data_IF_898246975536
#
_entry.id   IF_898246975536
#
_cell.length_a   1.000
_cell.length_b   1.000
_cell.length_c   1.000
_cell.angle_alpha   90.00
_cell.angle_beta   90.00
_cell.angle_gamma   90.00
#
_symmetry.space_group_name_H-M   'P 1'
#
loop_
_entity.id
_entity.type
_entity.pdbx_description
1 polymer ?
#
# COMPACT_ATOMS: atom_id res chain seq x y z
N UNK A 1 -29.23 -0.31 45.82
CA UNK A 1 -28.73 -0.40 46.70
C UNK A 1 -27.28 -1.07 46.58
N UNK A 2 -26.37 0.19 47.30
CA UNK A 2 -24.93 0.28 47.10
C UNK A 2 -24.20 0.63 45.96
N UNK A 3 -23.77 1.85 45.85
CA UNK A 3 -22.74 2.04 45.33
C UNK A 3 -20.79 1.95 46.10
N UNK A 4 -20.53 2.48 45.78
CA UNK A 4 -19.25 2.57 46.57
C UNK A 4 -18.56 4.27 46.09
N UNK A 5 -18.50 5.45 46.52
CA UNK A 5 -17.30 6.00 47.25
C UNK A 5 -15.87 6.51 47.50
N UNK A 6 -15.55 7.14 47.07
CA UNK A 6 -13.82 7.28 47.03
C UNK A 6 -13.86 8.87 47.30
N UNK A 7 -14.09 9.24 48.26
CA UNK A 7 -13.43 10.75 48.71
C UNK A 7 -12.33 11.14 48.99
N UNK A 8 -11.81 12.03 48.86
CA UNK A 8 -10.75 12.79 48.84
C UNK A 8 -10.14 13.25 50.59
N UNK A 9 -8.53 13.34 50.82
CA UNK A 9 -8.34 13.68 51.83
C UNK A 9 -7.43 14.84 51.29
N UNK A 10 -7.13 15.92 51.27
CA UNK A 10 -6.50 16.98 51.37
C UNK A 10 -5.55 16.27 53.00
N UNK A 11 -4.40 17.17 53.58
CA UNK A 11 -3.78 18.62 53.09
C UNK A 11 -2.46 18.40 53.73
N UNK A 12 -1.43 19.45 54.37
CA UNK A 12 -0.01 19.71 53.64
C UNK A 12 1.20 19.40 55.14
N UNK A 13 2.27 19.89 54.18
CA UNK A 13 3.56 19.71 55.68
C UNK A 13 4.77 20.55 54.70
N UNK A 14 5.09 21.70 54.81
CA UNK A 14 5.88 22.79 55.13
C UNK A 14 7.12 22.25 54.76
N UNK A 15 8.16 22.83 54.24
CA UNK A 15 9.39 23.49 54.57
C UNK A 15 10.74 22.52 54.22
N UNK A 16 11.60 23.06 53.23
CA UNK A 16 12.84 23.21 53.67
C UNK A 16 13.44 24.36 52.28
N UNK A 17 13.64 25.93 52.60
CA UNK A 17 14.57 26.62 51.39
C UNK A 17 15.69 26.24 52.33
N UNK A 18 16.73 25.91 51.25
CA UNK A 18 18.21 25.89 51.62
C UNK A 18 18.64 26.74 50.00
N UNK A 19 19.09 28.15 50.12
CA UNK A 19 19.83 28.91 49.44
C UNK A 19 21.57 28.52 49.03
N UNK A 20 21.25 27.96 48.19
CA UNK A 20 22.81 27.91 47.71
C UNK A 20 23.70 28.86 46.92
N UNK A 21 24.62 29.66 47.50
CA UNK A 21 24.68 30.82 47.33
C UNK A 21 26.01 30.52 45.79
N UNK A 22 25.62 31.60 45.24
CA UNK A 22 26.50 32.44 43.83
C UNK A 22 27.98 31.54 43.86
N UNK A 23 28.59 31.44 42.64
CA UNK A 23 29.99 31.43 41.98
C UNK A 23 29.26 32.31 40.74
N UNK A 24 29.45 33.36 40.62
CA UNK A 24 29.40 34.36 39.24
C UNK A 24 31.04 34.62 38.79
N UNK A 25 31.39 33.47 38.45
CA UNK A 25 32.82 33.58 37.23
C UNK A 25 32.53 34.52 36.16
N UNK A 26 32.81 35.46 36.41
CA UNK A 26 32.87 36.74 35.74
C UNK A 26 33.82 36.99 34.91
N UNK A 27 33.42 36.57 33.98
CA UNK A 27 34.54 36.24 32.45
C UNK A 27 34.40 37.89 31.82
N UNK A 28 35.07 38.30 32.21
CA UNK A 28 35.27 40.01 31.85
C UNK A 28 35.86 39.91 29.93
N UNK A 29 34.66 39.68 29.04
CA UNK A 29 35.02 39.85 27.63
C UNK A 29 36.03 41.15 27.45
N UNK A 30 37.12 41.18 26.99
CA UNK A 30 37.68 42.54 27.04
C UNK A 30 37.73 42.66 25.54
N UNK A 31 36.98 44.22 25.05
CA UNK A 31 36.41 44.45 23.80
C UNK A 31 37.67 45.72 22.83
N UNK A 32 38.84 45.07 22.85
CA UNK A 32 39.81 45.99 22.56
C UNK A 32 41.13 45.00 21.20
N UNK A 33 41.21 44.13 20.86
CA UNK A 33 42.01 43.99 20.01
C UNK A 33 41.75 43.85 18.19
N UNK A 34 41.01 44.92 18.02
CA UNK A 34 40.95 45.28 16.91
C UNK A 34 42.16 44.99 15.52
N UNK A 35 42.37 44.63 14.45
CA UNK A 35 43.35 44.55 13.54
C UNK A 35 44.33 44.13 13.24
N UNK A 36 44.97 43.02 13.57
CA UNK A 36 46.48 42.46 12.58
C UNK A 36 46.47 41.15 12.61
N UNK A 37 46.26 40.13 11.39
CA UNK A 37 47.04 40.82 10.34
C UNK A 37 46.56 39.61 9.17
N UNK A 38 46.50 40.11 7.87
CA UNK A 38 46.29 39.50 6.33
C UNK A 38 47.39 38.11 6.28
N UNK A 39 46.88 36.84 6.08
CA UNK A 39 47.89 35.66 6.21
C UNK A 39 47.56 34.73 5.16
N UNK A 40 47.34 34.61 4.06
CA UNK A 40 47.02 33.49 3.25
C UNK A 40 47.25 32.55 3.81
N UNK A 41 46.09 31.10 4.02
CA UNK A 41 46.47 29.64 3.85
C UNK A 41 45.25 28.97 3.31
N UNK A 42 45.57 28.39 2.35
CA UNK A 42 44.07 27.49 1.53
C UNK A 42 44.28 26.22 2.53
N UNK A 43 43.44 25.61 3.00
CA UNK A 43 43.59 23.83 2.87
C UNK A 43 41.96 23.82 3.16
N UNK A 44 41.54 22.72 2.49
CA UNK A 44 40.21 21.54 2.30
C UNK A 44 38.93 21.86 3.31
N UNK A 45 38.12 22.72 2.95
CA UNK A 45 36.63 21.18 3.21
C UNK A 45 35.69 21.07 1.82
N UNK A 46 35.84 19.67 1.54
CA UNK A 46 34.85 19.16 0.66
C UNK A 46 33.49 19.00 1.27
N UNK A 47 32.44 19.78 1.22
CA UNK A 47 30.84 20.39 0.90
C UNK A 47 30.57 19.18 0.40
N UNK A 48 30.19 17.66 0.83
CA UNK A 48 29.06 16.75 0.35
C UNK A 48 27.81 16.36 1.04
N UNK A 49 26.11 16.87 0.10
CA UNK A 49 25.81 15.91 1.16
C UNK A 49 24.92 16.68 2.39
N UNK A 50 24.03 17.57 1.50
CA UNK A 50 22.43 17.63 2.50
C UNK A 50 21.29 17.42 1.51
N UNK A 51 21.38 16.38 0.85
CA UNK A 51 20.28 16.28 0.48
C UNK A 51 19.11 15.80 1.49
N UNK A 52 18.59 16.32 1.79
CA UNK A 52 17.30 15.81 2.90
C UNK A 52 16.49 15.47 2.65
N UNK A 53 16.72 14.14 2.29
CA UNK A 53 15.78 12.99 1.98
C UNK A 53 14.41 13.65 2.71
N UNK A 54 13.45 13.81 2.32
CA UNK A 54 12.06 14.41 3.18
C UNK A 54 11.43 13.21 3.15
N UNK A 55 11.77 12.50 4.49
CA UNK A 55 10.55 11.48 4.90
C UNK A 55 9.91 12.13 5.24
N UNK A 56 8.98 12.72 4.10
CA UNK A 56 7.77 13.03 4.70
C UNK A 56 7.50 12.64 5.85
N UNK A 57 6.63 13.67 6.48
CA UNK A 57 5.90 13.39 7.74
C UNK A 57 4.56 12.56 7.46
N UNK A 58 4.90 11.40 6.41
CA UNK A 58 3.79 10.62 5.54
C UNK A 58 3.08 9.76 7.10
N UNK A 59 1.91 9.84 6.69
CA UNK A 59 0.71 8.83 7.56
C UNK A 59 1.09 7.99 7.89
N UNK A 60 1.04 6.92 9.02
CA UNK A 60 1.22 5.91 9.55
C UNK A 60 0.81 4.67 8.14
N UNK A 61 1.84 3.96 7.89
CA UNK A 61 1.36 3.01 6.80
C UNK A 61 2.51 2.13 6.74
N UNK A 62 2.02 0.76 6.54
CA UNK A 62 2.78 -0.42 5.93
C UNK A 62 3.28 -0.93 4.79
N UNK A 63 4.63 -1.05 4.10
CA UNK A 63 5.23 -1.39 3.04
C UNK A 63 5.04 -2.85 2.97
N UNK A 64 4.57 -3.40 1.73
CA UNK A 64 4.52 -4.80 1.37
C UNK A 64 5.99 -4.83 0.41
N UNK A 65 6.58 -5.54 0.21
CA UNK A 65 7.57 -5.88 -0.97
C UNK A 65 6.89 -6.81 -1.99
N UNK A 66 7.37 -6.16 -2.92
CA UNK A 66 7.13 -7.47 -4.22
C UNK A 66 7.33 -8.35 -3.93
N UNK A 67 8.84 -8.83 -3.91
CA UNK A 67 9.09 -10.43 -3.39
C UNK A 67 7.88 -10.78 -2.30
N UNK A 68 7.03 -10.20 -0.99
CA UNK A 68 6.30 -10.67 -0.61
C UNK A 68 4.99 -10.60 -1.42
N UNK A 69 4.87 -9.73 -2.03
CA UNK A 69 3.62 -10.05 -2.86
C UNK A 69 3.39 -11.21 -3.70
N UNK A 70 4.59 -11.30 -4.30
CA UNK A 70 4.81 -12.58 -5.22
C UNK A 70 4.79 -13.90 -4.54
N UNK A 71 4.76 -14.13 -3.31
CA UNK A 71 5.28 -14.97 -2.49
C UNK A 71 3.73 -15.50 -2.26
N UNK A 72 2.73 -14.51 -1.35
CA UNK A 72 1.60 -14.44 -1.74
C UNK A 72 0.46 -14.74 -2.32
N UNK A 73 0.90 -14.21 -3.71
CA UNK A 73 0.14 -14.27 -4.77
C UNK A 73 0.35 -15.60 -5.62
N UNK A 74 1.64 -16.45 -5.62
CA UNK A 74 2.17 -17.67 -5.90
C UNK A 74 1.12 -18.79 -4.71
N UNK A 75 0.82 -18.78 -3.57
CA UNK A 75 0.26 -19.01 -2.83
C UNK A 75 -1.56 -19.75 -2.99
N UNK A 76 -2.21 -18.65 -3.60
CA UNK A 76 -3.57 -18.49 -4.04
C UNK A 76 -4.00 -19.13 -5.37
N UNK A 77 -3.03 -19.07 -6.16
CA UNK A 77 -2.96 -20.22 -7.42
C UNK A 77 -2.40 -21.33 -7.51
N UNK A 78 -3.06 -22.05 -8.48
CA UNK A 78 -4.25 -21.62 -9.09
C UNK A 78 -5.34 -21.37 -8.82
N UNK A 79 -6.41 -20.60 -9.54
CA UNK A 79 -7.95 -20.15 -8.72
C UNK A 79 -8.63 -20.20 -10.18
N UNK A 80 -9.82 -21.51 -9.70
CA UNK A 80 -10.68 -21.49 -10.58
C UNK A 80 -12.22 -20.99 -9.95
N UNK A 81 -12.83 -20.57 -11.10
CA UNK A 81 -14.58 -19.85 -11.25
C UNK A 81 -15.05 -20.18 -12.18
N UNK A 82 -16.36 -19.88 -11.74
CA UNK A 82 -17.38 -20.57 -12.24
C UNK A 82 -18.00 -19.36 -13.39
N UNK A 83 -18.06 -19.13 -14.30
CA UNK A 83 -19.00 -18.74 -15.30
C UNK A 83 -20.06 -18.71 -15.71
N UNK A 84 -20.90 -17.86 -15.89
CA UNK A 84 -22.00 -17.74 -16.89
C UNK A 84 -23.09 -19.26 -15.77
N UNK A 85 -23.18 -18.90 -14.75
CA UNK A 85 -24.01 -20.09 -13.74
C UNK A 85 -23.39 -21.45 -13.79
N UNK A 86 -22.42 -21.37 -13.93
CA UNK A 86 -22.02 -22.52 -13.90
C UNK A 86 -22.17 -23.69 -15.73
N UNK A 87 -22.00 -22.59 -16.33
CA UNK A 87 -22.05 -23.69 -17.59
C UNK A 87 -20.34 -23.69 -18.19
N UNK A 88 -19.22 -22.89 -17.46
CA UNK A 88 -18.21 -22.91 -17.66
C UNK A 88 -17.22 -23.22 -16.77
N UNK A 89 -15.74 -22.90 -16.34
CA UNK A 89 -14.77 -22.90 -15.41
C UNK A 89 -13.85 -22.46 -15.99
N UNK A 90 -13.69 -21.33 -15.46
CA UNK A 90 -12.07 -20.57 -15.76
C UNK A 90 -11.20 -20.50 -14.35
N UNK A 91 -10.09 -21.09 -15.29
CA UNK A 91 -9.03 -21.60 -14.54
C UNK A 91 -7.45 -20.51 -15.09
N UNK A 92 -7.37 -19.71 -13.75
CA UNK A 92 -6.20 -18.72 -14.09
C UNK A 92 -5.16 -19.12 -13.59
N UNK A 93 -3.76 -19.29 -14.34
CA UNK A 93 -2.68 -19.91 -13.11
C UNK A 93 -1.45 -18.97 -13.78
N UNK A 94 -0.20 -19.49 -13.51
CA UNK A 94 1.24 -18.51 -13.76
C UNK A 94 1.08 -16.85 -13.40
N UNK A 95 0.60 -16.34 -12.53
CA UNK A 95 0.25 -15.01 -12.07
C UNK A 95 1.62 -14.44 -12.14
N UNK A 96 1.88 -13.41 -13.48
CA UNK A 96 3.21 -12.56 -12.94
C UNK A 96 2.70 -11.25 -13.02
N UNK A 97 2.97 -10.77 -11.30
CA UNK A 97 2.79 -9.16 -11.33
C UNK A 97 3.96 -8.37 -11.58
N UNK A 98 3.63 -7.63 -12.10
CA UNK A 98 4.31 -5.93 -12.62
C UNK A 98 3.70 -5.01 -11.80
N UNK A 99 4.71 -4.21 -11.53
CA UNK A 99 4.69 -2.62 -10.12
C UNK A 99 4.16 -1.58 -11.86
N UNK A 100 2.93 -0.47 -11.55
CA UNK A 100 3.21 0.31 -12.42
C UNK A 100 2.51 1.84 -11.50
N UNK A 101 3.63 1.99 -10.91
CA UNK A 101 3.64 3.16 -9.98
C UNK A 101 3.46 4.64 -10.39
N UNK A 102 4.14 4.71 -11.48
CA UNK A 102 3.32 5.93 -12.65
C UNK A 102 1.67 6.15 -12.74
N UNK A 103 1.35 5.35 -12.44
CA UNK A 103 -0.55 5.13 -12.80
C UNK A 103 -1.16 4.66 -11.53
N UNK A 104 -0.34 3.97 -10.30
CA UNK A 104 -0.71 3.63 -9.45
C UNK A 104 -1.49 2.88 -9.32
N UNK A 105 -0.90 1.66 -10.57
CA UNK A 105 -1.72 0.29 -11.11
C UNK A 105 -0.56 -0.51 -10.76
N UNK A 106 -1.38 -2.17 -10.85
CA UNK A 106 -0.45 -3.04 -10.87
C UNK A 106 -0.95 -4.00 -12.10
N UNK A 107 -0.11 -4.25 -12.95
CA UNK A 107 -0.31 -5.27 -13.94
C UNK A 107 0.25 -6.81 -13.57
N UNK A 108 -0.87 -7.50 -13.91
CA UNK A 108 -0.55 -8.67 -13.92
C UNK A 108 -1.21 -9.54 -15.16
N UNK A 109 -0.23 -10.33 -15.41
CA UNK A 109 -0.29 -11.23 -16.62
C UNK A 109 -0.65 -12.80 -16.25
N UNK A 110 -1.75 -13.77 -16.63
CA UNK A 110 -1.82 -15.10 -16.76
C UNK A 110 -2.48 -15.66 -17.40
N UNK A 111 -1.89 -17.01 -17.75
CA UNK A 111 -2.09 -18.33 -18.55
C UNK A 111 -3.77 -18.40 -18.30
N UNK A 112 -4.44 -18.64 -18.79
CA UNK A 112 -6.23 -19.04 -19.28
C UNK A 112 -6.41 -20.22 -19.57
N UNK A 113 -7.13 -21.17 -18.67
CA UNK A 113 -7.72 -22.42 -18.97
C UNK A 113 -9.20 -22.04 -19.29
N UNK A 114 -9.85 -22.32 -20.13
CA UNK A 114 -11.54 -22.25 -20.36
C UNK A 114 -11.62 -23.79 -20.27
N UNK A 115 -12.78 -24.41 -19.29
CA UNK A 115 -13.26 -25.70 -19.63
C UNK A 115 -15.01 -25.24 -19.95
N UNK A 116 -15.72 -26.07 -21.08
CA UNK A 116 -16.96 -25.53 -21.20
C UNK A 116 -18.01 -26.80 -20.87
N UNK A 117 -18.95 -27.05 -20.28
CA UNK A 117 -19.62 -27.93 -19.25
C UNK A 117 -20.52 -28.64 -20.26
N UNK A 118 -21.03 -28.18 -20.74
CA UNK A 118 -21.92 -28.31 -21.95
C UNK A 118 -21.61 -28.97 -23.22
N UNK A 119 -20.66 -28.31 -23.80
CA UNK A 119 -19.91 -28.83 -24.90
C UNK A 119 -18.35 -29.72 -24.78
N UNK A 120 -18.23 -29.80 -23.48
CA UNK A 120 -16.77 -30.65 -23.23
C UNK A 120 -15.78 -29.94 -23.85
N UNK A 121 -15.53 -29.11 -24.48
CA UNK A 121 -14.59 -27.78 -25.46
C UNK A 121 -13.76 -27.42 -24.25
N UNK A 122 -12.34 -27.32 -24.25
CA UNK A 122 -11.74 -26.65 -23.11
C UNK A 122 -10.51 -26.08 -24.32
N UNK A 123 -10.55 -24.72 -24.08
CA UNK A 123 -9.66 -23.76 -24.37
C UNK A 123 -8.95 -23.52 -23.53
N UNK A 124 -7.27 -22.86 -23.94
CA UNK A 124 -6.17 -22.61 -23.53
C UNK A 124 -6.00 -21.28 -23.73
N UNK A 125 -4.78 -20.22 -23.11
CA UNK A 125 -4.74 -18.91 -23.37
C UNK A 125 -4.30 -17.85 -22.62
N UNK A 126 -3.92 -16.94 -22.82
CA UNK A 126 -3.00 -15.89 -22.17
C UNK A 126 -3.65 -14.41 -21.77
N UNK A 127 -3.93 -14.18 -20.88
CA UNK A 127 -4.31 -12.87 -20.26
C UNK A 127 -3.65 -11.53 -19.81
N UNK A 128 -3.59 -10.35 -20.24
CA UNK A 128 -2.62 -9.36 -19.69
C UNK A 128 -3.10 -8.14 -19.38
N UNK A 129 -3.29 -8.03 -17.88
CA UNK A 129 -4.20 -6.80 -17.55
C UNK A 129 -3.64 -5.65 -16.65
N UNK A 130 -4.31 -4.88 -16.70
CA UNK A 130 -3.73 -4.07 -15.35
C UNK A 130 -5.15 -3.58 -14.58
N UNK A 131 -4.87 -2.79 -12.98
CA UNK A 131 -5.72 -2.40 -12.57
C UNK A 131 -5.04 -1.78 -11.30
N UNK A 132 -6.48 -0.85 -10.86
CA UNK A 132 -5.90 -0.15 -9.30
C UNK A 132 -6.38 -1.11 -7.99
N UNK A 133 -6.00 -0.90 -7.06
CA UNK A 133 -6.89 -0.98 -5.52
C UNK A 133 -7.53 -0.31 -4.87
N UNK A 134 -8.39 -1.36 -4.43
CA UNK A 134 -9.42 -0.29 -3.69
C UNK A 134 -9.55 -1.29 -2.44
N UNK A 135 -9.80 -0.71 -1.39
CA UNK A 135 -9.87 -1.17 -0.13
C UNK A 135 -11.46 -1.35 -0.08
N UNK A 136 -12.43 -2.09 0.40
CA UNK A 136 -13.47 -2.05 0.79
C UNK A 136 -13.59 -2.37 2.40
N UNK A 137 -13.90 -1.63 3.33
CA UNK A 137 -13.67 -1.44 4.67
C UNK A 137 -15.14 -2.36 5.38
N UNK A 138 -16.28 -2.20 3.79
CA UNK A 138 -17.46 -3.07 4.88
C UNK A 138 -17.51 -4.38 4.84
N UNK A 139 -16.98 -4.63 3.68
CA UNK A 139 -16.20 -6.29 3.51
C UNK A 139 -15.38 -6.72 4.00
N UNK A 140 -13.95 -5.99 4.24
CA UNK A 140 -13.02 -5.87 4.79
C UNK A 140 -12.09 -6.81 3.93
N UNK A 141 -12.44 -6.07 2.57
CA UNK A 141 -11.44 -6.65 0.99
C UNK A 141 -10.84 -5.70 0.35
N UNK A 142 -10.19 -6.27 -0.10
CA UNK A 142 -9.05 -5.49 -1.32
C UNK A 142 -9.26 -6.27 -2.82
N UNK A 143 -10.26 -4.96 -3.46
CA UNK A 143 -10.49 -5.35 -4.68
C UNK A 143 -9.95 -4.60 -6.05
N UNK A 144 -9.82 -5.06 -7.10
CA UNK A 144 -9.41 -4.74 -8.21
C UNK A 144 -10.61 -3.64 -8.11
N UNK A 145 -9.59 -2.76 -8.97
CA UNK A 145 -10.55 -1.05 -9.32
C UNK A 145 -9.97 -1.33 -10.84
N UNK A 146 -10.63 0.00 -11.81
CA UNK A 146 -10.82 0.08 -13.21
C UNK A 146 -9.68 -0.91 -14.11
N UNK A 147 -10.40 -1.81 -14.25
CA UNK A 147 -9.50 -3.06 -14.79
C UNK A 147 -9.71 -2.78 -16.28
N UNK A 148 -8.76 -2.94 -16.97
CA UNK A 148 -8.44 -2.59 -18.48
C UNK A 148 -7.68 -4.06 -18.84
N UNK A 149 -8.31 -4.99 -19.74
CA UNK A 149 -7.54 -6.50 -20.32
C UNK A 149 -6.47 -5.45 -21.46
N UNK A 150 -5.26 -5.26 -21.67
CA UNK A 150 -4.99 -5.39 -22.60
C UNK A 150 -4.81 -6.40 -23.79
N UNK A 151 -4.49 -7.19 -23.37
CA UNK A 151 -4.82 -8.41 -24.44
C UNK A 151 -5.01 -9.95 -23.76
N UNK A 152 -6.35 -10.42 -24.50
CA UNK A 152 -6.82 -11.80 -24.14
C UNK A 152 -6.57 -12.01 -25.11
N UNK A 153 -6.02 -13.82 -25.35
CA UNK A 153 -5.40 -14.66 -26.58
C UNK A 153 -6.05 -16.40 -25.95
N UNK A 154 -6.82 -17.07 -27.03
CA UNK A 154 -6.67 -17.48 -26.70
C UNK A 154 -6.34 -19.37 -28.02
N UNK A 155 -5.94 -20.26 -27.72
CA UNK A 155 -4.99 -20.48 -28.26
C UNK A 155 -6.32 -21.59 -29.24
N UNK A 156 -5.87 -21.86 -30.45
CA UNK A 156 -6.31 -22.98 -31.42
C UNK A 156 -7.73 -22.71 -32.08
N UNK A 157 -7.88 -21.05 -31.49
CA UNK A 157 -8.98 -20.39 -32.76
C UNK A 157 -8.95 -20.32 -33.87
N UNK A 158 -9.27 -20.31 -35.27
CA UNK A 158 -9.36 -19.73 -36.48
C UNK A 158 -9.48 -18.28 -36.37
N UNK A 159 -8.55 -18.14 -37.00
CA UNK A 159 -7.70 -17.21 -37.25
C UNK A 159 -9.10 -15.42 -37.23
N UNK A 160 -10.02 -15.60 -37.98
CA UNK A 160 -11.60 -15.03 -38.14
C UNK A 160 -12.11 -14.67 -36.61
N UNK A 161 -12.21 -16.08 -35.70
CA UNK A 161 -12.36 -15.69 -34.59
C UNK A 161 -11.52 -15.13 -33.39
N UNK A 162 -10.43 -15.51 -33.87
CA UNK A 162 -9.20 -14.50 -32.89
C UNK A 162 -9.32 -12.95 -33.00
N UNK A 163 -9.52 -12.72 -33.93
CA UNK A 163 -10.04 -10.81 -34.28
C UNK A 163 -10.94 -10.74 -33.73
N UNK A 164 -12.00 -11.55 -33.38
CA UNK A 164 -13.29 -11.24 -32.99
C UNK A 164 -12.81 -10.87 -31.23
N UNK A 165 -12.29 -12.10 -30.99
CA UNK A 165 -12.02 -12.06 -29.90
C UNK A 165 -11.11 -11.27 -29.00
N UNK A 166 -10.28 -10.64 -30.05
CA UNK A 166 -9.02 -9.55 -29.67
C UNK A 166 -9.84 -8.45 -29.44
N UNK A 167 -10.97 -8.24 -30.00
CA UNK A 167 -11.69 -6.92 -30.09
C UNK A 167 -12.54 -6.95 -28.91
N UNK A 168 -13.49 -7.66 -28.71
CA UNK A 168 -14.34 -7.55 -27.83
C UNK A 168 -13.95 -8.31 -26.48
N UNK A 169 -13.69 -9.19 -26.32
CA UNK A 169 -13.51 -10.16 -25.27
C UNK A 169 -12.38 -8.93 -23.84
N UNK A 170 -11.76 -8.00 -24.29
CA UNK A 170 -11.15 -7.62 -23.45
C UNK A 170 -11.95 -6.45 -22.27
N UNK A 171 -13.04 -6.03 -23.18
CA UNK A 171 -13.80 -5.20 -22.45
C UNK A 171 -14.98 -6.07 -21.79
N UNK A 172 -15.44 -6.82 -22.13
CA UNK A 172 -16.27 -8.15 -21.50
C UNK A 172 -15.60 -8.81 -20.42
N UNK A 173 -14.24 -9.40 -20.01
CA UNK A 173 -13.32 -9.83 -19.29
C UNK A 173 -12.95 -8.63 -18.21
N UNK A 174 -12.62 -7.23 -18.54
CA UNK A 174 -12.74 -6.39 -18.05
C UNK A 174 -14.07 -6.41 -16.49
N UNK A 175 -15.10 -6.18 -17.90
CA UNK A 175 -16.37 -6.11 -16.77
C UNK A 175 -16.74 -7.06 -15.74
N UNK A 176 -15.94 -8.56 -16.42
CA UNK A 176 -16.37 -9.55 -15.10
C UNK A 176 -15.24 -9.50 -13.64
N UNK A 177 -14.06 -9.46 -14.64
CA UNK A 177 -13.23 -8.87 -13.58
C UNK A 177 -13.13 -7.83 -12.58
N UNK A 178 -13.82 -6.65 -13.27
CA UNK A 178 -14.43 -5.74 -12.46
C UNK A 178 -14.81 -5.56 -10.86
N UNK A 179 -14.62 -5.18 -9.52
CA UNK A 179 -15.09 -5.85 -8.74
C UNK A 179 -14.55 -7.33 -7.91
N UNK A 180 -13.15 -8.05 -8.43
CA UNK A 180 -12.85 -9.41 -7.85
C UNK A 180 -12.27 -8.19 -6.56
N UNK A 181 -12.59 -9.99 -5.80
CA UNK A 181 -12.22 -9.52 -4.57
C UNK A 181 -10.68 -10.42 -4.48
N UNK A 182 -9.45 -9.99 -4.52
CA UNK A 182 -8.17 -10.02 -4.40
C UNK A 182 -7.95 -10.66 -3.13
N UNK A 183 -8.34 -10.31 -1.90
CA UNK A 183 -7.64 -10.43 -0.52
C UNK A 183 -8.31 -10.06 0.16
N UNK A 184 -8.99 -10.74 1.74
CA UNK A 184 -9.93 -10.83 2.50
C UNK A 184 -8.80 -10.32 3.69
N UNK A 185 -9.15 -9.00 4.29
CA UNK A 185 -8.52 -8.74 5.91
C UNK A 185 -9.12 -9.72 6.65
N UNK A 186 -8.43 -10.36 7.30
CA UNK A 186 -8.46 -10.54 9.09
C UNK A 186 -9.24 -9.89 9.80
N UNK A 187 -10.55 -10.52 10.19
CA UNK A 187 -11.38 -9.86 11.34
C UNK A 187 -10.57 -9.18 12.52
N UNK A 188 -9.61 -9.49 12.67
CA UNK A 188 -8.75 -9.00 13.61
C UNK A 188 -8.15 -7.43 13.25
N UNK A 189 -7.97 -7.54 11.69
CA UNK A 189 -7.33 -6.41 11.59
C UNK A 189 -8.28 -5.38 10.86
N UNK A 190 -9.10 -5.92 10.39
CA UNK A 190 -10.71 -5.31 10.07
C UNK A 190 -10.95 -4.28 11.13
N UNK A 191 -11.19 -5.11 12.89
CA UNK A 191 -11.64 -4.57 14.02
C UNK A 191 -10.70 -3.58 14.45
N UNK A 192 -9.14 -3.64 13.84
CA UNK A 192 -8.10 -2.69 14.10
C UNK A 192 -8.35 -1.00 13.60
N UNK A 193 -8.37 -1.75 12.49
CA UNK A 193 -8.69 -0.40 11.17
C UNK A 193 -9.77 0.14 11.64
N UNK A 194 -11.03 -0.49 11.63
CA UNK A 194 -12.44 0.48 12.65
C UNK A 194 -12.17 0.88 13.39
N UNK A 195 -11.31 0.33 14.76
CA UNK A 195 -11.69 1.22 15.95
C UNK A 195 -10.76 2.39 16.07
N UNK A 196 -9.29 2.52 15.05
CA UNK A 196 -8.78 3.50 15.11
C UNK A 196 -9.58 4.56 13.83
N UNK A 197 -10.41 4.64 13.38
CA UNK A 197 -11.43 4.93 12.86
C UNK A 197 -10.62 5.42 11.36
N UNK A 198 -9.84 4.11 10.60
CA UNK A 198 -9.19 4.33 9.21
C UNK A 198 -10.77 4.45 8.03
N UNK A 199 -10.88 5.16 7.76
CA UNK A 199 -11.87 5.22 6.63
C UNK A 199 -11.49 5.52 4.96
N UNK A 200 -10.24 5.45 4.92
CA UNK A 200 -9.58 5.49 3.82
C UNK A 200 -7.96 5.08 3.98
N UNK A 201 -7.78 3.95 3.60
CA UNK A 201 -6.98 3.31 3.13
C UNK A 201 -6.27 3.70 1.75
N UNK A 202 -5.36 4.42 1.75
CA UNK A 202 -4.99 5.07 0.37
C UNK A 202 -3.89 3.85 -0.22
N UNK A 203 -4.14 2.58 -1.24
CA UNK A 203 -3.45 1.78 -1.75
C UNK A 203 -2.24 2.48 -2.40
N UNK A 204 -1.11 2.75 -2.25
CA UNK A 204 0.13 3.07 -3.22
C UNK A 204 1.09 2.38 -3.83
N UNK A 205 0.62 2.30 -5.11
CA UNK A 205 1.60 1.60 -5.84
C UNK A 205 3.26 1.96 -5.89
N UNK A 206 4.11 1.32 -5.43
CA UNK A 206 5.68 1.66 -5.34
C UNK A 206 6.21 1.25 -6.47
N UNK A 207 7.97 1.45 -6.96
CA UNK A 207 8.49 0.71 -7.60
C UNK A 207 9.23 -0.51 -7.10
N UNK A 208 9.13 -0.80 -5.79
CA UNK A 208 9.96 -2.08 -4.67
C UNK A 208 8.52 -2.85 -4.15
N UNK A 209 7.19 -2.07 -4.40
CA UNK A 209 6.24 -2.68 -3.55
C UNK A 209 4.89 -1.82 -3.58
N UNK A 210 3.76 -2.47 -2.52
CA UNK A 210 2.84 -1.73 -2.39
C UNK A 210 2.86 -1.25 -0.86
N UNK A 211 2.30 0.52 -0.62
CA UNK A 211 2.40 0.80 0.41
C UNK A 211 1.00 1.32 0.64
N UNK A 212 0.54 1.04 2.05
CA UNK A 212 -1.02 1.31 2.51
C UNK A 212 -0.88 2.31 3.17
N UNK A 213 -0.91 3.15 3.12
CA UNK A 213 -1.19 4.33 4.13
C UNK A 213 -2.47 4.50 4.60
N UNK A 214 -2.49 4.87 5.44
CA UNK A 214 -3.35 5.08 6.98
C UNK A 214 -4.40 6.08 6.99
N UNK A 215 -5.02 6.91 6.51
CA UNK A 215 -5.72 7.66 7.07
C UNK A 215 -7.02 7.98 7.77
N UNK A 216 -7.23 8.87 9.03
CA UNK A 216 -8.71 8.86 9.47
C UNK A 216 -9.46 9.26 7.86
N UNK A 217 -10.48 8.64 8.56
CA UNK A 217 -11.79 8.53 7.92
C UNK A 217 -12.39 9.97 7.79
N UNK A 218 -12.10 10.90 7.15
CA UNK A 218 -13.01 11.84 6.45
C UNK A 218 -13.94 12.21 6.69
N UNK A 219 -14.40 12.83 7.35
CA UNK A 219 -16.03 12.98 7.89
C UNK A 219 -16.84 13.51 6.64
N UNK A 220 -17.33 13.41 5.84
CA UNK A 220 -17.98 13.67 4.63
C UNK A 220 -19.28 14.42 5.42
#
# INVERSE_FOLDING_TARGET
>A
MRSPTWGGCFEPLSGHVTSTRHDRKSLTMNRRHCHRLLGAAALITLFPGLSACAAGSGMPGYTVSQQRLNELLARQFPVTRNLLGGLADLTLSSPRLGLLPASNRISTMFDLGLTERLAGSRYSGGMDLDYGLRLDLQEGAVRMADVRVNRLTIDQLPRTQQQLVSKYAPDLAGRLLSDMVLYRLPAEQLALARNMGWGAAALRVLPDGLRIDMGPAGTR
#
